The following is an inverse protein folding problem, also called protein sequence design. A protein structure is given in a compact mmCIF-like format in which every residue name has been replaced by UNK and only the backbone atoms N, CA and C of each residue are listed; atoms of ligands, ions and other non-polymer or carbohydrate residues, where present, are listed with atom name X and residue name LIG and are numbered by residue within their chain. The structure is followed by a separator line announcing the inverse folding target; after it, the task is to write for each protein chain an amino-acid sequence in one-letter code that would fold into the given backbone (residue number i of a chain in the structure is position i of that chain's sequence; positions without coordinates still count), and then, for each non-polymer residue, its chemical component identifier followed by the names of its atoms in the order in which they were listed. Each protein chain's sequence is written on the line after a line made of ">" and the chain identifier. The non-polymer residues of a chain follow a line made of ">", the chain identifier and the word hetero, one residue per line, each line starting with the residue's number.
data_IF_879909192062
#
_entry.id   IF_879909192062
#
_cell.length_a   1.000
_cell.length_b   1.000
_cell.length_c   1.000
_cell.angle_alpha   90.00
_cell.angle_beta   90.00
_cell.angle_gamma   90.00
#
_symmetry.space_group_name_H-M   'P 1'
#
loop_
_entity.id
_entity.type
_entity.pdbx_description
1 polymer ?
#
# COMPACT_ATOMS: atom_id res chain seq x y z
N UNK A 1 0.18 -87.95 2.89
CA UNK A 1 -0.95 -87.94 4.60
C UNK A 1 -1.50 -86.58 3.45
N UNK A 2 -2.89 -86.25 3.61
CA UNK A 2 -4.12 -85.83 3.24
C UNK A 2 -3.71 -84.26 4.34
N UNK A 3 -3.75 -83.44 3.92
CA UNK A 3 -4.24 -82.10 4.15
C UNK A 3 -6.07 -81.58 4.21
N UNK A 4 -6.62 -80.47 4.75
CA UNK A 4 -8.21 -80.64 4.75
C UNK A 4 -8.55 -79.45 4.14
N UNK A 5 -9.78 -79.78 3.63
CA UNK A 5 -10.52 -79.17 2.59
C UNK A 5 -10.70 -77.61 2.61
N UNK A 6 -10.92 -76.81 1.13
CA UNK A 6 -11.09 -75.41 1.42
C UNK A 6 -12.13 -74.58 1.78
N UNK A 7 -12.17 -73.58 2.76
CA UNK A 7 -13.01 -72.65 3.04
C UNK A 7 -13.00 -71.57 2.14
N UNK A 8 -14.25 -71.45 0.80
CA UNK A 8 -14.57 -70.44 0.45
C UNK A 8 -15.21 -69.31 1.46
N UNK A 9 -14.55 -68.22 1.80
CA UNK A 9 -14.84 -67.26 1.99
C UNK A 9 -15.22 -66.20 1.33
N UNK A 10 -16.89 -66.13 0.29
CA UNK A 10 -17.03 -65.29 -0.15
C UNK A 10 -17.19 -63.79 0.29
N UNK A 11 -16.47 -62.60 0.39
CA UNK A 11 -16.57 -61.25 0.59
C UNK A 11 -17.28 -60.43 -0.17
N UNK A 12 -18.53 -60.74 -0.24
CA UNK A 12 -19.48 -59.79 -0.44
C UNK A 12 -18.83 -58.01 -0.25
N UNK A 13 -17.63 -57.93 -1.53
CA UNK A 13 -17.64 -56.43 -1.54
C UNK A 13 -18.73 -54.95 -1.77
N UNK A 14 -19.43 -54.73 -0.48
CA UNK A 14 -20.17 -53.71 -0.59
C UNK A 14 -19.71 -52.56 -1.64
N UNK A 15 -19.84 -52.35 -2.60
CA UNK A 15 -19.66 -50.67 -3.50
C UNK A 15 -20.41 -49.97 -2.60
N UNK A 16 -19.84 -48.83 -2.02
CA UNK A 16 -20.62 -47.81 -1.07
C UNK A 16 -20.06 -46.75 -2.61
N UNK A 17 -21.27 -46.21 -3.00
CA UNK A 17 -21.20 -45.26 -3.63
C UNK A 17 -20.52 -43.78 -3.80
N UNK A 18 -19.39 -43.47 -4.05
CA UNK A 18 -18.45 -42.36 -3.68
C UNK A 18 -19.23 -41.49 -4.33
N UNK A 19 -19.85 -40.52 -3.90
CA UNK A 19 -20.75 -39.22 -4.00
C UNK A 19 -19.49 -38.25 -4.19
N UNK A 20 -19.35 -38.01 -5.48
CA UNK A 20 -18.04 -37.21 -6.35
C UNK A 20 -18.82 -35.93 -5.77
N UNK A 21 -18.37 -35.12 -4.70
CA UNK A 21 -19.08 -33.93 -4.47
C UNK A 21 -18.20 -32.55 -5.85
N UNK A 22 -19.22 -32.83 -6.95
CA UNK A 22 -18.45 -32.01 -7.80
C UNK A 22 -18.73 -30.84 -7.59
N UNK A 23 -17.29 -30.01 -6.47
CA UNK A 23 -16.85 -28.74 -6.96
C UNK A 23 -15.61 -28.53 -7.69
N UNK A 24 -15.29 -27.66 -8.91
CA UNK A 24 -14.45 -27.23 -9.33
C UNK A 24 -13.24 -26.72 -7.98
N UNK A 25 -11.97 -27.16 -8.02
CA UNK A 25 -11.69 -26.36 -6.77
C UNK A 25 -10.60 -25.08 -7.03
N UNK A 26 -11.20 -24.33 -6.12
CA UNK A 26 -10.29 -22.52 -6.45
C UNK A 26 -8.77 -22.48 -6.96
N UNK A 27 -9.18 -22.00 -8.10
CA UNK A 27 -7.75 -21.67 -8.82
C UNK A 27 -6.41 -21.57 -8.53
N UNK A 28 -5.58 -22.35 -8.70
CA UNK A 28 -4.21 -21.88 -8.24
C UNK A 28 -3.43 -20.66 -8.71
N UNK A 29 -2.78 -19.80 -7.88
CA UNK A 29 -2.18 -18.62 -8.47
C UNK A 29 -1.29 -18.98 -9.67
N UNK A 30 -0.80 -18.86 -10.87
CA UNK A 30 -0.31 -19.03 -12.29
C UNK A 30 1.46 -18.20 -11.62
N UNK A 31 2.10 -19.02 -11.80
CA UNK A 31 3.84 -19.12 -12.17
C UNK A 31 3.94 -17.43 -12.89
N UNK A 32 5.02 -16.74 -12.78
CA UNK A 32 5.25 -15.55 -13.26
C UNK A 32 6.37 -16.21 -14.51
N UNK A 33 6.20 -15.60 -15.45
CA UNK A 33 7.00 -15.86 -16.97
C UNK A 33 8.31 -14.82 -16.46
N UNK A 34 8.44 -13.95 -15.77
CA UNK A 34 10.17 -13.75 -15.31
C UNK A 34 10.24 -12.76 -14.28
N UNK A 35 11.37 -12.94 -13.27
CA UNK A 35 11.06 -12.74 -12.34
C UNK A 35 12.29 -11.09 -12.15
N UNK A 36 12.11 -10.13 -11.66
CA UNK A 36 13.43 -8.95 -11.32
C UNK A 36 13.47 -9.58 -9.78
N UNK A 37 14.83 -10.02 -9.44
CA UNK A 37 15.70 -10.07 -8.46
C UNK A 37 15.72 -8.92 -7.72
N UNK A 38 15.82 -8.91 -6.38
CA UNK A 38 16.07 -7.60 -5.31
C UNK A 38 17.31 -6.64 -5.18
N UNK A 39 18.57 -7.40 -6.06
CA UNK A 39 19.20 -6.57 -6.15
C UNK A 39 19.29 -5.89 -7.74
N UNK A 40 18.69 -6.61 -8.63
CA UNK A 40 18.18 -5.83 -10.05
C UNK A 40 17.70 -4.75 -9.28
N UNK A 41 16.44 -4.50 -8.36
CA UNK A 41 15.23 -3.53 -7.92
C UNK A 41 15.63 -2.30 -7.33
N UNK A 42 16.91 -2.81 -6.47
CA UNK A 42 17.90 -1.70 -5.65
C UNK A 42 18.28 -0.62 -6.78
N UNK A 43 18.68 -0.75 -8.01
CA UNK A 43 19.04 -0.13 -9.20
C UNK A 43 17.75 1.18 -9.05
N UNK A 44 16.80 1.00 -9.08
CA UNK A 44 15.96 1.90 -9.53
C UNK A 44 15.39 2.82 -8.69
N UNK A 45 15.88 4.38 -9.34
CA UNK A 45 15.65 5.50 -8.65
C UNK A 45 14.89 5.75 -7.39
N UNK A 46 14.95 6.07 -6.21
CA UNK A 46 14.35 5.85 -5.60
C UNK A 46 13.83 7.66 -4.38
N UNK A 47 12.32 7.21 -3.92
CA UNK A 47 12.06 8.87 -2.91
C UNK A 47 12.13 8.42 -2.00
N UNK A 48 13.08 8.95 -1.27
CA UNK A 48 13.25 8.11 -0.06
C UNK A 48 12.71 9.58 1.36
N UNK A 49 12.11 10.22 0.91
CA UNK A 49 11.29 11.49 2.09
C UNK A 49 12.10 12.18 2.58
N UNK A 50 11.62 12.94 3.52
CA UNK A 50 12.83 14.41 4.06
C UNK A 50 13.57 13.64 4.96
N UNK A 51 15.05 13.44 4.46
CA UNK A 51 15.86 12.88 5.75
C UNK A 51 16.71 13.52 6.86
N UNK A 52 15.78 14.98 6.66
CA UNK A 52 16.35 16.49 7.41
C UNK A 52 15.08 16.78 7.88
N UNK A 53 13.59 16.22 8.32
CA UNK A 53 12.62 16.18 8.95
C UNK A 53 12.93 15.35 10.25
N UNK A 54 12.78 15.95 11.38
CA UNK A 54 12.72 14.93 12.57
C UNK A 54 11.97 13.98 12.86
N UNK A 55 10.95 14.55 12.29
CA UNK A 55 9.35 13.23 12.62
C UNK A 55 9.38 12.45 11.52
N UNK A 56 10.16 12.85 10.13
CA UNK A 56 10.08 12.02 8.87
C UNK A 56 11.06 11.23 9.47
N UNK A 57 12.15 11.36 9.73
CA UNK A 57 13.30 10.05 10.24
C UNK A 57 12.66 9.35 11.23
N UNK A 58 12.27 9.75 12.30
CA UNK A 58 11.51 8.83 13.51
C UNK A 58 9.97 8.22 13.11
N UNK A 59 9.52 8.96 12.09
CA UNK A 59 8.04 8.33 12.35
C UNK A 59 7.90 7.77 10.82
N UNK A 60 8.65 7.99 10.00
CA UNK A 60 8.92 7.51 8.13
C UNK A 60 8.28 8.66 7.49
N UNK A 61 7.60 8.58 6.05
CA UNK A 61 7.34 9.47 6.10
C UNK A 61 5.85 9.40 5.59
N UNK A 62 4.95 8.60 5.88
CA UNK A 62 4.07 8.11 5.81
C UNK A 62 2.82 8.39 4.13
N UNK A 63 3.55 7.60 3.47
CA UNK A 63 3.15 8.13 1.83
C UNK A 63 1.50 7.89 1.74
N UNK A 64 0.58 8.45 1.71
CA UNK A 64 -0.70 8.63 1.06
C UNK A 64 -0.98 8.06 -0.06
N UNK A 65 -0.51 8.84 -1.27
CA UNK A 65 -1.08 8.89 -2.45
C UNK A 65 -0.04 9.90 -3.72
N UNK A 66 -0.15 9.14 -4.61
CA UNK A 66 0.30 9.92 -5.81
C UNK A 66 0.00 10.72 -6.86
N UNK A 67 0.06 11.57 -6.92
CA UNK A 67 -0.90 12.31 -8.58
C UNK A 67 0.04 12.85 -9.58
N UNK A 68 -0.21 12.16 -10.98
CA UNK A 68 0.91 12.74 -12.06
C UNK A 68 0.01 13.52 -12.33
N UNK A 69 0.56 14.69 -12.96
CA UNK A 69 -0.14 15.90 -13.56
C UNK A 69 0.82 16.48 -14.79
N UNK A 70 0.67 16.23 -16.06
CA UNK A 70 1.77 16.32 -17.02
C UNK A 70 2.87 15.68 -16.61
N UNK A 71 4.11 16.62 -16.68
CA UNK A 71 5.44 16.28 -15.80
C UNK A 71 6.00 16.15 -14.74
N UNK A 72 4.73 16.93 -14.11
CA UNK A 72 4.47 16.20 -12.12
C UNK A 72 3.98 15.42 -11.69
N UNK A 73 4.98 15.01 -10.73
CA UNK A 73 4.49 13.84 -9.97
C UNK A 73 4.30 14.30 -8.60
N UNK A 74 3.04 14.55 -8.15
CA UNK A 74 2.49 15.06 -6.82
C UNK A 74 2.92 13.72 -6.20
N UNK A 75 3.37 13.73 -4.28
CA UNK A 75 3.56 12.84 -3.70
C UNK A 75 2.78 13.48 -2.57
N UNK A 76 1.26 12.52 -1.73
CA UNK A 76 0.86 13.15 -0.54
C UNK A 76 1.24 12.27 0.50
N UNK A 77 1.53 13.02 1.54
CA UNK A 77 2.15 12.25 2.94
C UNK A 77 1.69 13.17 4.53
N UNK A 78 2.15 12.22 4.97
CA UNK A 78 2.03 13.30 6.29
C UNK A 78 2.44 14.22 6.76
N UNK A 79 1.79 15.41 7.27
CA UNK A 79 2.19 17.11 7.12
C UNK A 79 2.83 17.59 5.86
N UNK A 80 2.70 16.65 4.30
CA UNK A 80 3.63 17.21 3.44
C UNK A 80 2.96 16.59 1.78
N UNK A 81 2.93 17.57 0.57
CA UNK A 81 2.73 17.17 -0.28
C UNK A 81 3.79 17.78 -1.21
N UNK A 82 4.76 16.68 -1.73
CA UNK A 82 5.72 16.89 -2.58
C UNK A 82 5.62 17.17 -4.56
N UNK A 83 6.24 17.87 -4.84
CA UNK A 83 6.24 18.29 -6.03
C UNK A 83 7.99 17.62 -7.27
N UNK A 84 7.59 16.55 -7.42
CA UNK A 84 8.98 15.87 -8.46
C UNK A 84 8.51 16.58 -10.44
N UNK A 85 9.85 17.25 -10.86
CA UNK A 85 9.05 17.10 -12.16
C UNK A 85 10.00 15.78 -12.31
N UNK A 86 9.22 14.91 -13.44
CA UNK A 86 10.19 13.41 -13.89
C UNK A 86 10.85 13.65 -15.36
N UNK A 87 10.72 15.22 -15.54
CA UNK A 87 11.70 15.62 -16.71
C UNK A 87 13.18 15.85 -16.31
N UNK A 88 13.49 16.08 -14.92
CA UNK A 88 14.79 16.09 -14.65
C UNK A 88 15.00 15.46 -13.76
N UNK A 89 14.29 14.33 -13.58
CA UNK A 89 14.50 13.48 -11.82
C UNK A 89 14.75 11.57 -12.93
N UNK A 90 15.48 11.44 -13.81
CA UNK A 90 15.79 10.14 -14.24
C UNK A 90 16.36 9.54 -13.40
N UNK A 91 17.74 9.85 -13.08
CA UNK A 91 18.54 9.23 -12.17
C UNK A 91 18.20 9.28 -10.43
N UNK A 92 17.72 10.54 -10.00
CA UNK A 92 17.74 10.65 -8.94
C UNK A 92 15.74 11.52 -8.75
N UNK A 93 15.54 10.95 -8.00
CA UNK A 93 13.64 11.60 -7.26
C UNK A 93 14.19 12.51 -6.27
N UNK A 94 13.89 13.55 -6.97
CA UNK A 94 14.56 14.74 -6.10
C UNK A 94 13.03 15.89 -5.95
N UNK A 95 12.38 15.65 -4.99
CA UNK A 95 11.40 16.75 -5.11
C UNK A 95 12.03 18.45 -5.31
N UNK A 96 11.40 19.55 -6.47
CA UNK A 96 11.70 20.90 -6.52
C UNK A 96 11.06 21.68 -5.69
N UNK A 97 10.08 21.26 -4.72
CA UNK A 97 8.64 22.31 -4.18
C UNK A 97 8.28 20.97 -3.15
N UNK A 98 7.84 21.67 -2.12
CA UNK A 98 7.01 20.88 -0.78
C UNK A 98 6.04 21.87 -0.63
N UNK A 99 4.97 21.79 0.19
CA UNK A 99 4.01 21.95 0.99
C UNK A 99 4.73 21.49 2.16
N UNK A 100 4.64 21.91 3.40
CA UNK A 100 4.56 21.81 4.86
C UNK A 100 2.33 22.32 4.96
N UNK A 101 2.05 21.49 5.84
CA UNK A 101 0.53 21.60 6.25
C UNK A 101 0.60 20.54 7.87
N UNK A 102 1.32 21.43 8.93
CA UNK A 102 0.91 20.63 10.16
C UNK A 102 -0.25 21.04 10.56
N UNK A 103 -0.67 20.16 11.42
CA UNK A 103 -1.90 20.62 12.35
C UNK A 103 -1.13 21.49 13.53
N UNK A 104 -1.74 21.72 14.61
CA UNK A 104 -1.68 22.63 15.61
C UNK A 104 -2.37 21.98 16.90
N UNK A 105 -3.18 20.64 16.48
CA UNK A 105 -3.81 20.25 17.31
C UNK A 105 -3.34 18.73 17.80
N UNK A 106 -2.16 18.42 17.62
CA UNK A 106 -1.73 17.73 17.83
C UNK A 106 -1.95 16.68 19.48
N UNK A 107 -1.78 17.60 20.78
CA UNK A 107 -1.86 17.29 21.70
C UNK A 107 -3.01 17.21 22.11
N UNK A 108 -4.45 18.39 21.59
CA UNK A 108 -5.77 18.67 21.82
C UNK A 108 -6.46 16.59 21.21
N UNK A 109 -5.45 16.30 20.02
CA UNK A 109 -5.95 14.89 19.62
C UNK A 109 -5.63 13.65 20.60
N UNK A 110 -4.77 14.17 21.02
CA UNK A 110 -3.85 12.79 21.83
C UNK A 110 -4.66 12.98 22.99
N UNK A 111 -4.88 13.73 23.90
CA UNK A 111 -5.72 13.97 24.99
C UNK A 111 -7.26 13.49 24.55
N UNK A 112 -7.60 13.30 23.53
CA UNK A 112 -8.71 12.72 23.18
C UNK A 112 -8.97 11.14 23.32
N UNK A 113 -7.33 10.78 23.59
CA UNK A 113 -7.44 9.13 23.42
C UNK A 113 -7.02 8.34 21.95
N UNK A 114 -6.31 9.23 21.15
CA UNK A 114 -6.11 8.89 20.05
C UNK A 114 -4.28 8.67 20.21
N UNK A 115 -3.66 7.55 19.40
CA UNK A 115 -2.32 7.86 19.43
C UNK A 115 -2.15 8.88 18.91
N UNK A 116 -0.47 9.07 19.59
CA UNK A 116 0.31 10.21 19.23
C UNK A 116 0.32 10.21 17.74
N UNK A 117 1.28 9.50 17.50
CA UNK A 117 0.90 9.22 15.49
C UNK A 117 -0.01 9.25 14.38
N UNK A 118 -1.18 8.97 15.36
CA UNK A 118 -2.81 9.26 14.32
C UNK A 118 -2.89 10.67 14.58
N UNK A 119 -2.22 11.84 15.39
CA UNK A 119 -2.76 13.38 15.39
C UNK A 119 -1.90 13.74 14.61
N UNK A 120 -1.09 13.71 13.52
CA UNK A 120 -0.48 14.58 12.50
C UNK A 120 -1.61 14.30 11.25
N UNK A 121 -1.21 15.56 10.45
CA UNK A 121 -2.27 15.60 9.12
C UNK A 121 -1.97 14.63 7.96
N UNK A 122 -2.72 14.23 7.23
CA UNK A 122 -2.18 12.79 6.73
C UNK A 122 -3.23 13.49 5.51
N UNK A 123 -2.57 13.83 4.11
CA UNK A 123 -2.92 14.31 3.25
C UNK A 123 -3.44 13.33 2.47
N UNK A 124 -4.84 13.00 2.81
CA UNK A 124 -5.65 11.88 1.75
C UNK A 124 -6.66 12.35 0.60
N UNK A 125 -6.87 13.44 0.20
CA UNK A 125 -7.16 14.08 -1.06
C UNK A 125 -6.41 14.91 -1.53
N UNK A 126 -6.00 14.70 -2.47
CA UNK A 126 -4.60 15.62 -3.88
C UNK A 126 -5.69 15.47 -5.43
N UNK A 127 -6.41 16.55 -5.34
CA UNK A 127 -6.48 16.55 -7.00
C UNK A 127 -6.60 17.55 -7.97
N UNK A 128 -6.68 17.72 -9.17
CA UNK A 128 -6.51 18.52 -9.96
C UNK A 128 -8.11 19.52 -9.76
N UNK A 129 -7.85 21.09 -9.23
CA UNK A 129 -9.18 21.55 -9.39
C UNK A 129 -9.57 22.20 -10.62
N UNK A 130 -8.21 22.84 -11.34
CA UNK A 130 -8.33 23.43 -12.45
C UNK A 130 -7.35 23.24 -13.00
N UNK A 131 -6.88 23.73 -14.18
CA UNK A 131 -5.51 23.88 -14.87
C UNK A 131 -4.26 24.59 -14.33
N UNK A 132 -4.78 25.45 -13.29
CA UNK A 132 -3.33 26.09 -12.24
C UNK A 132 -3.42 25.62 -10.88
N UNK A 133 -4.62 24.91 -10.16
CA UNK A 133 -4.79 24.66 -9.18
C UNK A 133 -5.14 23.14 -8.11
N UNK A 134 -4.45 22.86 -7.03
CA UNK A 134 -4.52 21.92 -6.63
C UNK A 134 -5.69 21.82 -5.54
N UNK A 135 -7.01 21.01 -4.99
CA UNK A 135 -7.58 21.07 -4.32
C UNK A 135 -6.93 19.76 -3.43
N UNK A 136 -6.79 20.03 -2.16
CA UNK A 136 -6.19 19.31 -1.30
C UNK A 136 -7.19 19.18 0.42
N UNK A 137 -7.55 18.05 1.05
CA UNK A 137 -7.72 17.93 2.23
C UNK A 137 -6.95 17.24 2.76
N UNK A 138 -6.67 16.91 3.96
CA UNK A 138 -5.83 15.90 5.37
C UNK A 138 -7.07 15.97 6.45
N UNK A 139 -6.52 14.57 7.09
CA UNK A 139 -6.79 14.25 8.40
C UNK A 139 -6.87 15.64 9.38
N UNK A 140 -5.83 16.17 9.35
CA UNK A 140 -5.90 17.77 10.66
C UNK A 140 -6.10 16.91 11.62
N UNK A 141 -5.54 16.03 12.48
CA UNK A 141 -5.65 15.65 14.05
C UNK A 141 -7.20 15.17 14.75
N UNK A 142 -7.72 14.17 13.20
CA UNK A 142 -8.89 13.79 13.02
C UNK A 142 -10.06 15.48 13.51
N UNK A 143 -9.94 15.78 12.88
CA UNK A 143 -10.45 17.34 12.42
C UNK A 143 -10.14 18.03 10.70
N UNK A 144 -10.63 16.96 10.03
CA UNK A 144 -10.29 17.38 8.65
C UNK A 144 -10.85 18.85 7.87
N UNK A 145 -9.75 18.97 7.04
CA UNK A 145 -10.02 20.24 6.66
C UNK A 145 -9.47 20.24 5.26
N UNK A 146 -9.82 21.17 4.05
CA UNK A 146 -9.28 21.39 2.66
C UNK A 146 -9.21 22.72 2.56
N UNK A 147 -8.45 22.53 1.66
CA UNK A 147 -7.93 24.00 1.15
C UNK A 147 -7.36 24.01 -0.39
N UNK A 148 -7.24 24.88 -1.09
CA UNK A 148 -6.91 25.08 -2.35
C UNK A 148 -5.25 25.72 -2.56
N UNK A 149 -4.29 25.29 -3.48
CA UNK A 149 -3.59 25.69 -3.71
C UNK A 149 -3.30 26.03 -4.81
N UNK A 150 -2.33 27.39 -5.38
CA UNK A 150 -1.59 27.22 -6.61
C UNK A 150 -0.35 26.65 -7.02
#
# INVERSE_FOLDING_TARGET
>A
MRPPPLLLALTLASFLPQLSSGGTPFPQDLEPISIVGRESSYLFPSFQGLMSDNDTVRLGLDFQRMLRINRMLYIAARDHVFAINLASSSEQIIPQQKLTWKTKDVEKCTVRGKNSDECYNYIKVLVPRNDETLFACGTNAFNPTCRNYK
#
